data_IF_379339040813
#
_entry.id   IF_379339040813
#
_cell.length_a   1.000
_cell.length_b   1.000
_cell.length_c   1.000
_cell.angle_alpha   90.00
_cell.angle_beta   90.00
_cell.angle_gamma   90.00
#
_symmetry.space_group_name_H-M   'P 1'
#
loop_
_entity.id
_entity.type
_entity.pdbx_description
1 polymer ?
#
# COMPACT_ATOMS: atom_id res chain seq x y z
N UNK A 1 10.63 -10.22 -21.02
CA UNK A 1 9.53 -10.54 -21.74
C UNK A 1 9.75 -10.91 -23.17
N UNK A 2 8.88 -12.04 -22.69
CA UNK A 2 8.92 -12.63 -24.36
C UNK A 2 7.94 -13.09 -24.82
N UNK A 3 7.22 -13.27 -25.69
CA UNK A 3 5.68 -13.62 -26.60
C UNK A 3 5.24 -14.72 -25.47
N UNK A 4 5.85 -15.77 -24.96
CA UNK A 4 4.92 -16.69 -24.14
C UNK A 4 4.97 -16.32 -22.52
N UNK A 5 5.63 -15.17 -22.03
CA UNK A 5 4.85 -14.46 -21.29
C UNK A 5 3.80 -13.80 -21.06
N UNK A 6 3.47 -13.17 -22.30
CA UNK A 6 2.34 -12.35 -22.77
C UNK A 6 1.17 -13.11 -23.20
N UNK A 7 1.21 -14.41 -23.92
CA UNK A 7 0.40 -15.10 -23.97
C UNK A 7 -0.50 -16.02 -23.09
N UNK A 8 0.36 -16.34 -21.75
CA UNK A 8 0.21 -16.99 -20.53
C UNK A 8 -0.33 -15.86 -19.57
N UNK A 9 -0.39 -14.69 -19.32
CA UNK A 9 -0.32 -13.78 -18.57
C UNK A 9 -2.11 -14.01 -18.21
N UNK A 10 -2.36 -13.85 -17.03
CA UNK A 10 -4.34 -14.04 -17.10
C UNK A 10 -3.78 -12.83 -15.71
N UNK A 11 -4.73 -12.08 -15.91
CA UNK A 11 -5.82 -11.37 -14.38
C UNK A 11 -6.32 -12.32 -13.76
N UNK A 12 -5.82 -12.31 -12.49
CA UNK A 12 -6.69 -12.70 -11.23
C UNK A 12 -7.68 -11.84 -10.79
N UNK A 13 -8.94 -12.57 -10.28
CA UNK A 13 -10.14 -11.28 -9.52
C UNK A 13 -9.58 -12.09 -7.76
N UNK A 14 -9.22 -11.61 -6.89
CA UNK A 14 -9.16 -12.01 -5.90
C UNK A 14 -10.81 -11.06 -5.11
N UNK A 15 -10.41 -11.47 -3.61
CA UNK A 15 -11.99 -11.52 -2.89
C UNK A 15 -11.20 -9.87 -2.49
N UNK A 16 -11.89 -8.72 -2.01
CA UNK A 16 -11.71 -7.49 -1.58
C UNK A 16 -11.04 -7.82 -0.16
N UNK A 17 -10.15 -6.94 0.22
CA UNK A 17 -9.34 -7.27 1.92
C UNK A 17 -10.20 -6.21 2.64
N UNK A 18 -11.12 -6.37 3.72
CA UNK A 18 -12.09 -5.80 4.34
C UNK A 18 -12.08 -5.11 5.78
N UNK A 19 -12.43 -4.44 6.28
CA UNK A 19 -12.00 -3.44 7.50
C UNK A 19 -13.54 -2.86 8.40
N UNK A 20 -13.94 -3.22 9.27
CA UNK A 20 -15.36 -2.49 10.03
C UNK A 20 -14.67 -1.72 10.84
N UNK A 21 -14.70 -0.45 10.12
CA UNK A 21 -14.60 0.88 10.68
C UNK A 21 -15.99 2.24 11.11
N UNK A 22 -16.27 1.83 12.70
CA UNK A 22 -17.31 3.22 12.87
C UNK A 22 -18.66 3.27 11.77
N UNK A 23 -18.84 1.39 12.02
CA UNK A 23 -20.57 1.57 11.15
C UNK A 23 -20.46 0.68 9.49
N UNK A 24 -19.21 0.96 9.18
CA UNK A 24 -18.93 1.19 7.24
C UNK A 24 -18.15 -0.22 7.33
N UNK A 25 -17.92 -0.49 6.71
CA UNK A 25 -17.22 -2.13 5.58
C UNK A 25 -16.61 -0.81 4.56
N UNK A 26 -15.37 -0.95 5.03
CA UNK A 26 -14.20 -0.28 3.80
C UNK A 26 -13.02 -1.87 3.44
N UNK A 27 -13.22 -1.58 2.20
CA UNK A 27 -12.48 -2.42 1.12
C UNK A 27 -11.50 -1.96 0.63
N UNK A 28 -10.55 -2.69 0.20
CA UNK A 28 -9.51 -2.47 -0.48
C UNK A 28 -8.84 -4.07 -1.28
N UNK A 29 -8.08 -3.33 -2.29
CA UNK A 29 -7.40 -5.15 -2.74
C UNK A 29 -6.27 -5.74 -1.42
N UNK A 30 -5.76 -6.59 -2.02
CA UNK A 30 -4.74 -7.79 -0.97
C UNK A 30 -3.52 -7.20 -1.34
N UNK A 31 -2.85 -7.55 -0.44
CA UNK A 31 -0.81 -7.26 0.02
C UNK A 31 -0.33 -7.22 -0.94
N UNK A 32 -0.58 -7.47 -2.39
CA UNK A 32 -0.05 -7.02 -3.18
C UNK A 32 -0.10 -5.79 -3.96
N UNK A 33 -1.19 -4.79 -3.33
CA UNK A 33 -0.93 -3.55 -3.05
C UNK A 33 -0.70 -2.76 -1.68
N UNK A 34 -0.67 -1.46 -2.03
CA UNK A 34 -0.70 -1.15 -0.32
C UNK A 34 -2.09 -0.59 0.40
N UNK A 35 -3.12 -0.87 -0.64
CA UNK A 35 -4.24 -0.65 0.17
C UNK A 35 -4.90 -1.06 1.28
N UNK A 36 -4.00 -2.54 2.13
CA UNK A 36 -4.49 -2.97 3.51
C UNK A 36 -3.84 -2.01 4.43
N UNK A 37 -2.93 -0.99 4.34
CA UNK A 37 -2.44 -0.31 5.09
C UNK A 37 -3.10 0.86 6.23
N UNK A 38 -4.03 1.21 5.07
CA UNK A 38 -5.38 1.86 5.40
C UNK A 38 -6.31 1.03 6.20
N UNK A 39 -6.47 -0.15 6.33
CA UNK A 39 -7.60 -1.03 7.06
C UNK A 39 -7.01 -0.97 8.04
N UNK A 40 -5.06 -1.32 8.04
CA UNK A 40 -4.59 -1.42 9.32
C UNK A 40 -4.68 -0.26 10.38
N UNK A 41 -4.63 1.08 9.72
CA UNK A 41 -4.48 1.99 10.47
C UNK A 41 -5.93 2.18 10.86
N UNK A 42 -7.10 2.42 10.21
CA UNK A 42 -8.37 2.09 10.90
C UNK A 42 -8.67 1.23 11.53
N UNK A 43 -8.30 0.20 12.00
CA UNK A 43 -8.40 -1.01 12.75
C UNK A 43 -7.72 -0.65 14.17
N UNK A 44 -6.28 0.19 13.86
CA UNK A 44 -6.30 0.71 14.91
C UNK A 44 -6.41 1.88 15.59
N UNK A 45 -7.05 2.67 14.95
CA UNK A 45 -8.16 3.92 15.17
C UNK A 45 -9.52 3.83 15.81
N UNK A 46 -9.92 2.48 15.82
CA UNK A 46 -11.46 2.09 15.85
C UNK A 46 -11.60 2.27 16.94
N UNK A 47 -10.61 2.08 18.25
CA UNK A 47 -10.82 2.53 19.63
C UNK A 47 -10.65 3.97 19.85
N UNK A 48 -9.96 4.92 19.27
CA UNK A 48 -9.56 6.23 19.88
C UNK A 48 -10.86 7.10 19.12
N UNK A 49 -11.73 7.80 20.20
CA UNK A 49 -12.66 8.99 19.61
C UNK A 49 -12.15 9.91 19.26
N UNK A 50 -11.80 10.03 17.91
CA UNK A 50 -11.15 10.67 17.00
C UNK A 50 -12.18 12.35 16.88
N UNK A 51 -14.13 12.04 17.24
CA UNK A 51 -14.50 13.23 17.19
C UNK A 51 -14.61 13.70 18.45
N UNK A 52 -14.03 13.70 19.66
CA UNK A 52 -13.46 14.52 20.75
C UNK A 52 -12.61 15.34 20.58
N UNK A 53 -12.04 15.29 19.47
CA UNK A 53 -10.41 15.59 19.23
C UNK A 53 -10.29 17.03 17.97
N UNK A 54 -10.11 18.00 18.70
CA UNK A 54 -10.23 18.69 17.24
C UNK A 54 -9.54 18.62 16.01
N UNK A 55 -10.28 18.59 14.89
CA UNK A 55 -10.38 17.90 13.47
C UNK A 55 -8.69 18.77 13.03
N UNK A 56 -7.52 17.34 12.94
CA UNK A 56 -6.02 18.33 12.29
C UNK A 56 -5.88 19.38 13.53
N UNK A 57 -6.02 18.98 14.81
CA UNK A 57 -5.52 19.27 16.22
C UNK A 57 -4.20 18.69 16.24
N UNK A 58 -3.56 18.77 17.18
CA UNK A 58 -2.26 18.02 17.53
C UNK A 58 -2.28 16.68 18.36
N UNK A 59 -3.27 16.14 19.27
CA UNK A 59 -3.79 15.10 19.35
C UNK A 59 -4.20 14.14 18.11
N UNK A 60 -5.12 14.76 17.42
CA UNK A 60 -5.87 14.03 16.30
C UNK A 60 -4.52 13.60 15.35
N UNK A 61 -3.88 14.29 14.78
CA UNK A 61 -2.99 14.02 14.10
C UNK A 61 -1.40 13.41 14.82
N UNK A 62 -1.69 13.22 15.78
CA UNK A 62 -0.71 12.64 16.79
C UNK A 62 -1.23 10.75 16.74
N UNK A 63 -2.30 10.72 16.80
CA UNK A 63 -2.86 9.51 16.40
C UNK A 63 -3.19 9.12 15.20
N UNK A 64 -3.13 9.83 14.35
CA UNK A 64 -3.06 9.10 12.76
C UNK A 64 -1.66 8.76 12.38
N UNK A 65 -0.88 9.68 12.85
CA UNK A 65 0.15 9.61 11.94
C UNK A 65 0.93 8.10 12.76
N UNK A 66 0.72 8.01 14.76
CA UNK A 66 1.78 6.79 15.01
C UNK A 66 0.74 5.67 14.40
N UNK A 67 -0.78 6.01 14.01
CA UNK A 67 -1.24 4.71 13.45
C UNK A 67 -0.71 4.50 12.50
N UNK A 68 -0.21 5.51 11.26
CA UNK A 68 0.15 5.10 9.95
C UNK A 68 1.36 4.70 10.18
N UNK A 69 2.02 5.73 11.02
CA UNK A 69 3.80 5.08 11.23
C UNK A 69 3.15 3.19 11.50
N UNK A 70 2.87 2.37 12.29
CA UNK A 70 2.44 1.27 12.42
C UNK A 70 2.33 0.52 11.39
N UNK A 71 1.16 0.77 10.55
CA UNK A 71 0.55 -0.21 9.72
C UNK A 71 2.05 0.09 8.30
N UNK A 72 2.40 1.06 8.02
CA UNK A 72 3.92 1.08 7.35
C UNK A 72 4.73 0.18 7.57
N UNK A 73 5.14 0.03 9.29
CA UNK A 73 6.05 -0.68 9.09
C UNK A 73 5.73 -2.00 9.35
N UNK A 74 4.28 -2.52 9.52
CA UNK A 74 4.50 -4.25 8.82
C UNK A 74 4.10 -4.64 7.16
N UNK A 75 3.84 -3.02 6.84
CA UNK A 75 3.43 -3.18 5.30
C UNK A 75 5.11 -3.44 4.38
N UNK A 76 5.91 -2.96 4.98
CA UNK A 76 7.28 -2.84 4.77
C UNK A 76 7.96 -4.59 4.97
N UNK A 77 7.28 -5.02 6.28
CA UNK A 77 7.87 -6.45 6.52
C UNK A 77 7.17 -7.15 5.98
N UNK A 78 6.20 -7.61 5.59
CA UNK A 78 5.40 -8.29 5.20
C UNK A 78 4.17 -8.00 3.72
N UNK A 79 3.94 -6.85 3.29
CA UNK A 79 3.52 -7.12 2.01
C UNK A 79 4.26 -7.37 0.94
N UNK A 80 3.72 -8.22 -0.26
CA UNK A 80 4.79 -8.84 -1.41
C UNK A 80 3.74 -9.63 -2.05
N UNK A 81 4.31 -10.75 -2.99
CA UNK A 81 3.30 -11.36 -3.76
C UNK A 81 3.06 -12.33 -2.23
N UNK A 82 1.09 -12.46 -2.35
CA UNK A 82 0.35 -13.76 -2.20
C UNK A 82 0.61 -14.85 -1.91
N UNK A 83 1.26 -15.43 -3.09
CA UNK A 83 1.59 -17.14 -3.00
C UNK A 83 3.04 -17.05 -2.03
N UNK A 84 3.51 -15.60 -1.49
CA UNK A 84 4.85 -16.24 -0.86
C UNK A 84 4.33 -15.39 0.82
N UNK A 85 3.74 -14.87 0.85
CA UNK A 85 3.22 -13.69 2.49
C UNK A 85 1.87 -13.91 2.58
N UNK A 86 0.80 -14.46 1.95
CA UNK A 86 -0.68 -14.56 2.65
C UNK A 86 -0.51 -15.17 3.44
N UNK A 87 -0.09 -16.31 4.27
CA UNK A 87 -0.19 -16.81 5.80
C UNK A 87 0.13 -15.28 6.70
N UNK A 88 1.16 -14.58 6.78
CA UNK A 88 1.59 -13.85 7.39
C UNK A 88 0.68 -12.61 7.59
N UNK A 89 0.21 -12.16 5.96
CA UNK A 89 -0.56 -10.65 5.84
C UNK A 89 -2.24 -11.49 6.65
N UNK A 90 -2.87 -12.71 6.75
CA UNK A 90 -4.05 -12.70 7.17
C UNK A 90 -3.84 -12.56 8.88
N UNK A 91 -2.78 -12.51 9.61
CA UNK A 91 -2.68 -12.89 10.63
C UNK A 91 -2.45 -10.98 10.58
N UNK A 92 -2.16 -9.91 10.36
CA UNK A 92 -1.95 -8.82 10.47
C UNK A 92 -3.09 -7.77 10.29
N UNK A 93 -4.16 -8.10 9.52
CA UNK A 93 -5.46 -7.57 9.53
C UNK A 93 -6.64 -8.25 10.68
N UNK A 94 -5.77 -8.41 11.87
CA UNK A 94 -6.86 -9.39 12.84
C UNK A 94 -6.85 -8.44 13.98
N UNK A 95 -8.26 -8.75 14.38
CA UNK A 95 -8.14 -7.45 15.91
C UNK A 95 -7.28 -7.55 16.63
N UNK A 96 -6.92 -8.70 17.33
CA UNK A 96 -5.64 -9.11 18.48
C UNK A 96 -4.71 -8.23 17.80
N UNK A 97 -4.08 -8.14 16.20
CA UNK A 97 -2.64 -7.71 16.27
C UNK A 97 -2.94 -6.15 16.01
N UNK A 98 -3.98 -5.65 15.69
CA UNK A 98 -4.38 -3.91 15.84
C UNK A 98 -4.27 -3.79 16.84
N UNK A 99 -4.91 -4.69 18.40
CA UNK A 99 -4.88 -4.36 19.32
C UNK A 99 -3.62 -4.02 20.13
N UNK A 100 -2.58 -5.21 19.42
CA UNK A 100 -1.13 -4.90 19.90
C UNK A 100 -0.64 -3.98 19.66
N UNK A 101 -0.66 -3.50 18.22
CA UNK A 101 -0.39 -1.97 18.37
C UNK A 101 -0.72 -0.86 18.79
N UNK A 102 -1.80 -0.61 18.79
CA UNK A 102 -2.64 0.24 19.75
C UNK A 102 -2.15 0.40 21.23
N UNK A 103 -1.85 -0.71 21.32
CA UNK A 103 -1.18 -0.98 23.22
C UNK A 103 0.36 0.41 22.93
N UNK A 104 1.49 0.36 21.64
CA UNK A 104 2.41 1.16 21.49
C UNK A 104 2.07 2.69 21.38
N UNK A 105 0.92 3.17 21.02
CA UNK A 105 0.46 4.29 20.84
C UNK A 105 0.47 4.77 21.89
N UNK A 106 1.12 6.42 22.75
CA UNK A 106 1.05 7.19 24.00
C UNK A 106 0.73 8.27 23.64
N UNK A 107 -0.02 9.17 24.15
CA UNK A 107 -0.20 10.54 23.76
C UNK A 107 0.81 11.31 24.50
N UNK A 108 2.01 11.23 25.34
CA UNK A 108 2.71 11.49 25.95
C UNK A 108 4.31 11.47 25.08
N UNK A 109 4.39 10.08 24.03
CA UNK A 109 5.68 9.84 23.56
C UNK A 109 5.35 9.76 21.93
N UNK A 110 6.38 9.55 21.19
CA UNK A 110 6.15 9.39 19.56
C UNK A 110 7.17 7.95 19.81
N UNK A 111 6.23 7.48 18.72
CA UNK A 111 7.25 6.37 18.34
C UNK A 111 8.50 6.38 17.88
N UNK A 112 9.80 5.80 18.07
CA UNK A 112 10.89 6.16 17.19
C UNK A 112 10.66 6.25 16.30
N UNK A 113 11.46 6.22 14.90
CA UNK A 113 11.44 5.65 13.58
C UNK A 113 11.74 4.26 13.57
N UNK A 114 10.69 3.54 13.59
CA UNK A 114 10.51 1.92 13.35
C UNK A 114 11.60 1.33 12.48
N UNK A 115 11.96 0.62 12.61
CA UNK A 115 13.78 -0.30 11.99
C UNK A 115 13.55 -0.47 10.44
N UNK A 116 12.10 -0.51 10.04
CA UNK A 116 12.15 -0.31 8.13
C UNK A 116 12.19 1.13 7.70
N UNK A 117 12.83 2.39 8.76
CA UNK A 117 13.08 3.19 8.12
C UNK A 117 14.19 3.56 8.19
N UNK A 118 15.17 2.66 8.31
CA UNK A 118 17.11 2.25 8.84
C UNK A 118 17.02 2.47 7.04
N UNK A 119 16.69 2.94 6.33
CA UNK A 119 17.62 3.69 5.55
C UNK A 119 18.35 5.09 5.68
N UNK A 120 19.69 5.51 6.04
CA UNK A 120 20.43 6.05 6.41
C UNK A 120 20.33 7.04 5.44
N UNK A 121 19.30 8.22 5.51
CA UNK A 121 20.03 9.41 4.00
C UNK A 121 21.65 9.92 4.07
N UNK A 122 22.50 8.69 4.40
CA UNK A 122 23.83 8.92 4.02
C UNK A 122 23.81 8.47 2.20
N UNK A 123 23.33 9.12 1.67
CA UNK A 123 23.79 9.07 -0.35
C UNK A 123 23.18 10.02 -0.69
N UNK A 124 23.96 10.77 -1.97
CA UNK A 124 23.63 11.59 -2.43
C UNK A 124 22.12 11.98 -2.78
N UNK A 125 21.94 13.00 -2.36
CA UNK A 125 20.09 13.23 -2.18
C UNK A 125 19.33 12.72 -3.50
N UNK A 126 18.79 12.09 -3.14
CA UNK A 126 18.34 11.08 -4.66
C UNK A 126 17.80 11.82 -5.30
N UNK A 127 17.87 12.16 -6.78
CA UNK A 127 17.57 13.45 -7.39
C UNK A 127 15.94 13.55 -7.40
N UNK A 128 15.76 14.29 -7.50
CA UNK A 128 13.96 15.19 -7.52
C UNK A 128 13.29 14.09 -7.97
N UNK A 129 11.91 13.22 -6.81
CA UNK A 129 11.46 12.36 -6.96
C UNK A 129 10.67 12.85 -8.20
N UNK A 130 10.91 12.04 -9.29
CA UNK A 130 10.03 11.83 -10.41
C UNK A 130 8.70 11.85 -10.28
N UNK A 131 7.93 13.09 -10.39
CA UNK A 131 6.26 12.99 -10.13
C UNK A 131 6.03 11.89 -11.48
N UNK A 132 5.17 11.00 -10.11
CA UNK A 132 4.32 9.82 -10.60
C UNK A 132 3.10 9.95 -10.49
N UNK A 133 2.50 10.54 -11.46
CA UNK A 133 1.05 10.69 -10.92
C UNK A 133 0.41 9.47 -11.38
N UNK A 134 -0.69 9.31 -10.27
CA UNK A 134 -2.06 8.06 -9.92
C UNK A 134 -3.22 8.82 -10.82
N UNK A 135 -3.44 8.31 -11.78
CA UNK A 135 -5.16 8.48 -12.04
C UNK A 135 -5.83 7.81 -11.13
N UNK A 136 -7.23 8.34 -10.35
CA UNK A 136 -7.84 7.24 -9.57
C UNK A 136 -9.51 8.26 -10.27
N UNK A 137 -10.57 7.16 -10.98
CA UNK A 137 -11.60 7.50 -11.28
C UNK A 137 -12.89 5.99 -10.38
N UNK A 138 -13.52 7.00 -9.96
CA UNK A 138 -15.11 5.75 -9.62
C UNK A 138 -16.16 6.17 -10.62
N UNK A 139 -17.39 5.23 -11.05
CA UNK A 139 -18.37 5.17 -10.88
C UNK A 139 -19.33 4.49 -10.47
N UNK A 140 -20.45 4.95 -10.80
CA UNK A 140 -21.76 4.30 -9.97
C UNK A 140 -22.78 4.73 -10.87
N UNK A 141 -23.36 3.50 -11.46
CA UNK A 141 -24.92 2.90 -12.27
C UNK A 141 -25.73 3.84 -11.43
N UNK A 142 -26.99 3.61 -12.43
CA UNK A 142 -28.86 3.53 -12.07
C UNK A 142 -29.20 2.17 -11.44
N UNK A 143 -28.38 0.95 -11.85
CA UNK A 143 -28.64 0.16 -11.20
C UNK A 143 -28.06 -0.38 -10.11
N UNK A 144 -26.84 0.52 -9.33
CA UNK A 144 -26.30 0.37 -8.34
C UNK A 144 -24.88 -0.15 -8.41
N UNK A 145 -24.65 -0.57 -9.49
CA UNK A 145 -23.01 -0.92 -9.91
C UNK A 145 -22.42 -0.04 -9.28
N UNK A 146 -21.01 -0.23 -8.62
CA UNK A 146 -20.00 0.82 -8.58
C UNK A 146 -18.51 -0.02 -9.08
N UNK A 147 -17.44 0.90 -9.60
CA UNK A 147 -16.18 0.26 -9.78
C UNK A 147 -15.57 1.84 -9.27
N UNK A 148 -14.24 1.03 -8.69
CA UNK A 148 -13.72 2.24 -8.46
C UNK A 148 -11.44 1.24 -8.93
N UNK A 149 -11.18 2.62 -9.96
CA UNK A 149 -9.57 1.73 -10.47
C UNK A 149 -9.07 2.97 -10.42
N UNK A 150 -7.88 2.59 -9.83
CA UNK A 150 -6.35 3.28 -9.73
C UNK A 150 -5.31 3.20 -10.78
N UNK A 151 -5.71 3.13 -12.19
CA UNK A 151 -4.63 3.05 -13.28
C UNK A 151 -3.29 3.83 -13.49
N UNK A 152 -2.46 3.00 -12.78
CA UNK A 152 -0.99 3.92 -13.32
C UNK A 152 0.32 3.21 -14.11
N UNK A 153 0.90 4.41 -14.57
CA UNK A 153 2.28 3.90 -15.50
C UNK A 153 2.83 4.73 -14.85
N UNK A 154 4.19 3.79 -14.56
CA UNK A 154 5.62 4.26 -14.46
C UNK A 154 6.57 5.20 -15.27
N UNK A 155 5.97 4.88 -16.45
CA UNK A 155 7.10 5.32 -17.29
C UNK A 155 7.25 6.36 -17.74
N UNK A 156 6.86 7.55 -17.30
CA UNK A 156 7.02 9.38 -17.40
C UNK A 156 8.41 9.04 -17.97
N UNK A 157 8.44 9.50 -19.14
CA UNK A 157 9.39 9.54 -20.31
C UNK A 157 10.29 8.62 -20.60
N UNK A 158 10.18 7.82 -20.66
CA UNK A 158 11.19 6.41 -21.61
C UNK A 158 11.14 6.26 -22.69
N UNK A 159 11.76 6.15 -23.59
CA UNK A 159 11.66 6.40 -24.71
C UNK A 159 10.95 5.07 -25.40
N UNK A 160 10.16 5.33 -26.42
CA UNK A 160 9.19 4.14 -26.68
C UNK A 160 10.37 3.05 -27.86
N UNK A 161 10.48 1.74 -26.74
CA UNK A 161 11.45 0.99 -27.02
C UNK A 161 10.94 -0.35 -28.23
N UNK A 162 9.16 -0.23 -28.44
CA UNK A 162 8.43 -0.80 -29.03
C UNK A 162 8.87 -0.74 -30.50
N UNK A 163 9.00 0.35 -30.91
CA UNK A 163 8.85 0.65 -32.48
C UNK A 163 7.59 0.81 -33.17
N UNK A 164 6.70 0.38 -32.61
CA UNK A 164 5.61 -0.35 -33.05
C UNK A 164 4.02 0.42 -32.05
N UNK A 165 3.55 0.85 -32.05
CA UNK A 165 1.75 1.61 -32.05
C UNK A 165 1.90 2.48 -30.41
N UNK A 166 2.89 3.24 -30.11
CA UNK A 166 2.86 3.81 -28.79
C UNK A 166 2.82 3.28 -27.71
N UNK A 167 3.17 2.28 -27.48
CA UNK A 167 3.18 1.69 -25.94
C UNK A 167 3.84 1.75 -25.31
N UNK A 168 4.18 1.83 -24.05
CA UNK A 168 4.98 2.00 -23.12
C UNK A 168 5.24 1.19 -22.23
N UNK A 169 6.38 0.17 -22.03
CA UNK A 169 6.59 -0.32 -20.73
C UNK A 169 7.23 -0.20 -19.51
N UNK A 170 6.51 -0.25 -18.24
CA UNK A 170 7.09 0.24 -17.43
C UNK A 170 8.43 -0.43 -17.07
N UNK A 171 9.87 0.27 -16.50
CA UNK A 171 10.69 -0.46 -15.82
C UNK A 171 10.57 -0.45 -14.35
N UNK A 172 10.77 -1.80 -14.23
CA UNK A 172 10.54 -2.31 -12.89
C UNK A 172 12.15 -1.93 -11.84
N UNK A 173 11.63 -1.70 -10.79
CA UNK A 173 12.74 -1.04 -10.32
C UNK A 173 13.31 -2.18 -9.25
N UNK A 174 14.97 -2.87 -9.27
CA UNK A 174 15.23 -3.31 -8.52
C UNK A 174 15.72 -3.47 -7.29
N UNK A 175 15.61 -3.40 -5.74
CA UNK A 175 16.24 -3.08 -5.01
C UNK A 175 16.77 -4.71 -3.77
N UNK A 176 17.92 -5.41 -3.99
CA UNK A 176 17.90 -6.48 -3.33
C UNK A 176 17.96 -6.45 -1.78
N UNK A 177 17.57 -5.07 -1.55
CA UNK A 177 17.83 -5.41 -0.20
C UNK A 177 16.10 -4.93 0.85
N UNK A 178 14.87 -5.02 -0.12
CA UNK A 178 13.95 -5.18 0.15
C UNK A 178 13.36 -6.40 0.45
N UNK A 179 12.20 -6.89 1.52
CA UNK A 179 11.65 -8.35 1.46
C UNK A 179 11.26 -8.42 -0.26
N UNK A 180 10.51 -7.42 -1.00
CA UNK A 180 9.88 -7.55 -2.13
C UNK A 180 11.08 -7.92 -2.99
N UNK A 181 11.49 -8.92 -3.43
CA UNK A 181 12.53 -10.37 -4.04
C UNK A 181 11.40 -10.16 -5.38
N UNK A 182 12.40 -9.79 -6.73
CA UNK A 182 11.48 -9.44 -7.87
C UNK A 182 11.93 -11.30 -8.22
N UNK A 183 11.25 -11.94 -8.26
CA UNK A 183 11.19 -13.33 -8.97
C UNK A 183 10.10 -13.32 -10.57
N UNK A 184 11.06 -14.39 -11.41
CA UNK A 184 10.52 -15.01 -12.08
C UNK A 184 8.96 -15.02 -12.32
N UNK A 185 8.21 -14.38 -12.58
CA UNK A 185 6.19 -14.89 -12.70
C UNK A 185 5.83 -13.85 -11.15
N UNK A 186 6.49 -13.57 -10.64
CA UNK A 186 6.11 -12.82 -9.13
C UNK A 186 5.65 -11.08 -9.53
N UNK A 187 4.35 -11.06 -8.49
CA UNK A 187 3.92 -9.32 -8.90
C UNK A 187 5.14 -8.70 -7.37
N UNK A 188 5.96 -7.82 -8.59
CA UNK A 188 5.84 -6.86 -7.20
C UNK A 188 4.73 -6.09 -6.58
N UNK A 189 5.05 -5.32 -5.51
CA UNK A 189 4.22 -4.68 -4.58
C UNK A 189 4.52 -3.30 -5.11
N UNK A 190 3.06 -2.90 -5.69
CA UNK A 190 2.48 -1.08 -6.05
C UNK A 190 3.25 -0.88 -4.96
N UNK A 191 4.01 0.46 -5.14
CA UNK A 191 4.80 2.02 -4.78
C UNK A 191 3.39 3.12 -4.61
N UNK A 192 3.38 4.10 -3.84
CA UNK A 192 2.83 4.68 -3.67
C UNK A 192 3.20 5.79 -4.74
N UNK A 193 1.97 7.11 -5.40
CA UNK A 193 2.23 7.70 -6.64
C UNK A 193 2.88 9.25 -5.87
#
# INVERSE_FOLDING_TARGET
MTLEDMRDFRNEVAVAQTCRYRGWDVYTGDIYCQGPVLLQALAILSEFDLSQLEHNGADYLHLVIESLKLAFSDREKYYGDPQIYRSLAEQFLTPEHADGLRRLIRMDSVLPDLTTLQHSIDGPAVGRARRRDTTNFCIVDQDGNAFSCAPSDTNLRQPDRSGTRGLWCPPEEYSPARSQVIRPVSRPASGPG
#
